data_IF_321619275625
#
_entry.id   IF_321619275625
#
_cell.length_a   1.000
_cell.length_b   1.000
_cell.length_c   1.000
_cell.angle_alpha   90.00
_cell.angle_beta   90.00
_cell.angle_gamma   90.00
#
_symmetry.space_group_name_H-M   'P 1'
#
loop_
_entity.id
_entity.type
_entity.pdbx_description
1 polymer ?
#
# COMPACT_ATOMS: atom_id res chain seq x y z
N UNK A 1 9.57 4.76 -12.96
CA UNK A 1 9.54 5.76 -12.45
C UNK A 1 8.45 6.06 -11.68
N UNK A 2 8.42 6.53 -10.12
CA UNK A 2 6.36 7.13 -9.79
C UNK A 2 6.36 8.50 -9.82
N UNK A 3 5.98 8.38 -11.43
CA UNK A 3 6.52 10.04 -11.84
C UNK A 3 4.98 10.77 -11.29
N UNK A 4 3.95 10.47 -10.99
CA UNK A 4 2.75 10.90 -9.99
C UNK A 4 2.37 10.17 -8.58
N UNK A 5 2.25 11.15 -7.76
CA UNK A 5 2.20 11.10 -6.40
C UNK A 5 0.22 10.06 -5.94
N UNK A 6 0.38 9.04 -5.34
CA UNK A 6 -1.11 8.69 -4.85
C UNK A 6 -1.69 9.81 -4.66
N UNK A 7 -3.33 9.65 -5.55
CA UNK A 7 -4.17 10.92 -5.23
C UNK A 7 -4.48 11.35 -3.77
N UNK A 8 -4.88 12.54 -3.13
CA UNK A 8 -4.78 12.79 -1.67
C UNK A 8 -6.02 11.97 -1.18
N UNK A 9 -6.04 11.70 0.27
CA UNK A 9 -7.49 11.34 0.81
C UNK A 9 -8.72 12.20 0.60
N UNK A 10 -9.44 12.25 -0.23
CA UNK A 10 -10.98 12.77 0.21
C UNK A 10 -11.44 12.11 1.69
N UNK A 11 -11.22 13.46 2.51
CA UNK A 11 -11.91 12.65 4.26
C UNK A 11 -13.29 13.47 4.31
N UNK A 12 -13.70 13.09 5.07
CA UNK A 12 -15.51 13.12 5.37
C UNK A 12 -15.56 14.24 6.26
N UNK A 13 -16.24 14.30 6.78
CA UNK A 13 -16.61 15.30 7.86
C UNK A 13 -16.98 13.94 9.36
N UNK A 14 -17.20 13.15 9.23
CA UNK A 14 -17.59 11.99 10.09
C UNK A 14 -16.06 11.22 9.74
N UNK A 15 -15.49 10.96 10.79
CA UNK A 15 -14.21 10.55 10.48
C UNK A 15 -13.24 9.84 11.87
N UNK A 16 -12.74 9.62 12.11
CA UNK A 16 -11.67 8.63 13.48
C UNK A 16 -11.02 9.91 13.75
N UNK A 17 -11.53 10.16 14.86
CA UNK A 17 -10.74 11.22 15.70
C UNK A 17 -9.70 10.54 16.43
N UNK A 18 -10.21 9.39 17.07
CA UNK A 18 -9.48 8.43 18.08
C UNK A 18 -8.16 7.97 17.62
N UNK A 19 -7.30 8.13 18.41
CA UNK A 19 -5.85 7.25 18.28
C UNK A 19 -5.83 5.83 18.58
N UNK A 20 -5.74 5.05 17.98
CA UNK A 20 -5.86 3.56 18.16
C UNK A 20 -3.96 2.72 18.50
N UNK A 21 -3.32 3.81 19.12
CA UNK A 21 -2.37 3.66 19.89
C UNK A 21 -2.60 3.05 20.91
N UNK A 22 -2.90 1.92 21.68
CA UNK A 22 -3.22 1.35 22.86
C UNK A 22 -1.73 1.35 23.34
N UNK A 23 -1.37 0.87 24.95
CA UNK A 23 -1.00 0.72 25.56
C UNK A 23 -0.31 -1.14 24.93
N UNK A 24 0.28 -0.90 24.28
CA UNK A 24 1.08 -2.30 23.42
C UNK A 24 2.57 -2.20 23.69
N UNK A 25 2.81 -3.32 24.43
CA UNK A 25 4.55 -3.65 24.50
C UNK A 25 4.68 -4.76 23.35
N UNK A 26 5.49 -3.81 22.42
CA UNK A 26 6.32 -4.84 21.18
C UNK A 26 7.38 -5.86 22.18
N UNK A 27 7.27 -6.92 22.01
CA UNK A 27 8.36 -7.91 22.57
C UNK A 27 9.53 -8.97 21.83
N UNK A 28 10.00 -7.72 20.82
CA UNK A 28 10.91 -8.23 19.60
C UNK A 28 11.68 -7.32 19.59
N UNK A 29 13.06 -7.78 19.24
CA UNK A 29 13.81 -6.60 18.94
C UNK A 29 13.43 -5.64 17.84
N UNK A 30 13.21 -4.23 17.97
CA UNK A 30 13.39 -3.28 16.71
C UNK A 30 14.70 -3.32 16.23
N UNK A 31 14.34 -3.14 15.04
CA UNK A 31 15.87 -2.61 14.36
C UNK A 31 15.27 -1.52 13.42
N UNK A 32 16.19 -0.52 13.39
CA UNK A 32 16.19 0.53 12.33
C UNK A 32 17.04 0.28 11.34
N UNK A 33 15.89 0.21 10.42
CA UNK A 33 17.18 -0.40 8.88
C UNK A 33 17.89 1.15 8.31
N UNK A 34 18.64 1.26 8.76
CA UNK A 34 19.55 2.55 8.46
C UNK A 34 19.86 2.64 6.99
N UNK A 35 19.74 1.81 6.25
CA UNK A 35 20.26 1.65 4.69
C UNK A 35 18.85 1.73 4.12
N UNK A 36 17.79 1.74 4.84
CA UNK A 36 16.92 1.37 3.75
C UNK A 36 16.39 2.74 2.43
N UNK A 37 16.11 3.78 2.17
CA UNK A 37 16.41 4.03 0.93
C UNK A 37 17.35 3.54 -0.18
N UNK A 38 18.70 3.81 0.61
CA UNK A 38 19.79 3.21 -0.24
C UNK A 38 19.73 1.69 -0.69
N UNK A 39 19.25 0.74 -0.31
CA UNK A 39 18.84 -0.34 -0.16
C UNK A 39 17.63 -0.32 -1.11
N UNK A 40 16.78 0.55 -0.97
CA UNK A 40 15.42 0.67 -2.39
C UNK A 40 16.20 1.04 -3.40
N UNK A 41 16.81 1.95 -3.22
CA UNK A 41 17.45 2.99 -4.34
C UNK A 41 18.35 1.67 -5.43
N UNK A 42 19.19 0.98 -4.52
CA UNK A 42 19.89 0.03 -5.21
C UNK A 42 19.42 -0.96 -6.23
N UNK A 43 18.01 -1.55 -5.26
CA UNK A 43 17.40 -2.70 -5.70
C UNK A 43 16.95 -2.19 -6.82
N UNK A 44 16.44 -0.90 -7.22
CA UNK A 44 15.73 -0.35 -8.08
C UNK A 44 16.62 -0.20 -9.18
N UNK A 45 17.89 0.44 -9.15
CA UNK A 45 18.78 0.61 -9.76
C UNK A 45 18.61 -0.58 -10.65
N UNK A 46 19.49 -1.83 -9.90
CA UNK A 46 19.79 -3.15 -10.30
C UNK A 46 18.66 -3.67 -10.94
N UNK A 47 17.48 -3.47 -10.80
CA UNK A 47 16.14 -3.88 -11.11
C UNK A 47 16.03 -3.81 -12.78
N UNK A 48 16.39 -5.30 -13.92
CA UNK A 48 16.21 -4.44 -15.18
C UNK A 48 14.89 -3.97 -15.78
N UNK A 49 14.27 -3.31 -15.40
CA UNK A 49 12.65 -2.50 -15.93
C UNK A 49 12.46 -2.81 -17.53
N UNK A 50 13.52 -2.75 -18.40
CA UNK A 50 13.33 -3.10 -19.83
C UNK A 50 12.81 -4.45 -20.10
N UNK A 51 13.19 -5.47 -18.85
CA UNK A 51 13.31 -6.69 -19.63
C UNK A 51 12.02 -7.68 -19.65
N UNK A 52 10.92 -6.40 -19.52
CA UNK A 52 9.38 -7.07 -19.57
C UNK A 52 8.51 -5.67 -19.94
N UNK A 53 8.05 -5.62 -21.52
CA UNK A 53 7.71 -4.00 -21.80
C UNK A 53 6.45 -4.66 -22.45
N UNK A 54 5.66 -5.14 -21.44
CA UNK A 54 3.97 -5.23 -21.15
C UNK A 54 3.79 -4.19 -20.97
N UNK A 55 2.61 -3.73 -22.42
CA UNK A 55 1.70 -2.22 -21.56
C UNK A 55 0.62 -2.88 -20.38
N UNK A 56 1.11 -2.27 -19.08
CA UNK A 56 0.42 -2.56 -17.61
C UNK A 56 -0.89 -1.55 -17.84
N UNK A 57 -1.15 -0.48 -18.02
CA UNK A 57 -2.40 0.01 -18.23
C UNK A 57 -2.38 1.74 -19.61
N UNK A 58 -3.29 2.13 -19.75
CA UNK A 58 -3.45 3.07 -20.74
C UNK A 58 -3.82 4.26 -19.75
N UNK A 59 -3.25 5.78 -19.70
CA UNK A 59 -3.67 6.65 -19.59
C UNK A 59 -4.39 7.56 -20.43
N UNK A 60 -5.66 7.73 -19.83
CA UNK A 60 -6.43 8.86 -20.87
C UNK A 60 -5.74 10.14 -21.19
N UNK A 61 -5.77 10.40 -22.59
CA UNK A 61 -5.29 11.53 -23.06
C UNK A 61 -6.03 12.68 -22.38
N UNK A 62 -5.18 13.97 -21.67
CA UNK A 62 -5.46 14.67 -20.95
C UNK A 62 -6.46 15.90 -22.03
N UNK A 63 -7.44 17.15 -21.78
CA UNK A 63 -7.48 16.95 -20.38
C UNK A 63 -9.02 15.70 -19.99
N UNK A 64 -8.93 15.30 -18.69
CA UNK A 64 -9.59 14.40 -18.21
C UNK A 64 -11.03 14.98 -17.62
N UNK A 65 -12.27 14.13 -17.97
CA UNK A 65 -13.69 15.02 -17.27
C UNK A 65 -13.38 14.68 -16.32
N UNK A 66 -14.57 15.72 -15.25
CA UNK A 66 -14.80 15.94 -14.12
C UNK A 66 -15.11 14.30 -13.55
N UNK A 67 -16.00 13.66 -13.94
CA UNK A 67 -16.65 11.96 -13.70
C UNK A 67 -15.69 11.16 -14.23
N UNK A 68 -14.33 11.28 -15.00
CA UNK A 68 -13.13 10.16 -14.69
C UNK A 68 -12.87 9.24 -13.71
N UNK A 69 -12.87 7.89 -14.16
CA UNK A 69 -12.22 7.21 -13.46
C UNK A 69 -10.50 7.47 -12.42
N UNK A 70 -9.88 7.84 -13.41
CA UNK A 70 -8.64 8.31 -12.91
C UNK A 70 -8.77 9.57 -11.87
N UNK A 71 -9.65 10.57 -11.67
CA UNK A 71 -9.93 11.42 -10.92
C UNK A 71 -9.99 10.33 -9.62
N UNK A 72 -9.59 10.93 -8.57
CA UNK A 72 -10.15 9.99 -7.24
C UNK A 72 -11.35 10.68 -7.09
N UNK A 73 -12.53 9.08 -6.66
CA UNK A 73 -14.22 9.71 -6.29
C UNK A 73 -13.99 9.51 -5.07
N UNK A 74 -13.46 8.74 -4.32
CA UNK A 74 -13.92 8.13 -3.21
C UNK A 74 -13.39 8.84 -1.75
N UNK A 75 -14.13 9.59 -0.96
CA UNK A 75 -14.21 9.67 0.44
C UNK A 75 -14.02 8.88 1.66
N UNK A 76 -12.98 8.90 2.06
CA UNK A 76 -12.75 7.97 3.21
C UNK A 76 -13.36 8.72 4.78
N UNK A 77 -13.51 7.65 5.58
CA UNK A 77 -14.27 8.02 7.05
C UNK A 77 -13.31 7.15 8.13
N UNK A 78 -12.84 6.44 7.88
CA UNK A 78 -11.85 5.55 8.46
C UNK A 78 -10.60 4.67 8.08
N UNK A 79 -10.07 3.94 8.79
CA UNK A 79 -8.96 2.99 8.30
C UNK A 79 -9.42 1.64 7.50
N UNK A 80 -10.93 1.29 7.34
CA UNK A 80 -11.54 0.18 6.29
C UNK A 80 -11.48 1.29 4.90
N UNK A 81 -11.84 2.06 4.84
CA UNK A 81 -11.67 2.92 3.96
C UNK A 81 -10.28 2.90 3.03
N UNK A 82 -9.40 3.09 3.76
CA UNK A 82 -8.21 3.73 3.70
C UNK A 82 -7.09 1.91 2.86
N UNK A 83 -7.40 1.33 3.67
CA UNK A 83 -7.17 -0.16 3.11
C UNK A 83 -7.88 -0.33 1.70
N UNK A 84 -9.20 -0.53 1.74
CA UNK A 84 -10.28 -0.79 0.09
C UNK A 84 -9.14 0.45 -0.92
N UNK A 85 -8.75 1.63 -0.25
CA UNK A 85 -8.35 2.45 -1.50
C UNK A 85 -6.92 1.71 -1.57
N UNK A 86 -6.27 1.55 -0.74
CA UNK A 86 -4.39 1.32 -0.98
C UNK A 86 -4.43 0.34 -1.84
N UNK A 87 -5.06 -0.91 -1.67
CA UNK A 87 -5.22 -2.12 -2.44
C UNK A 87 -5.68 -1.82 -3.98
N UNK A 88 -6.87 -0.62 -4.02
CA UNK A 88 -7.17 -0.49 -5.42
C UNK A 88 -5.91 0.58 -6.08
N UNK A 89 -5.45 1.58 -5.30
CA UNK A 89 -4.54 2.31 -5.91
C UNK A 89 -3.04 2.11 -6.01
N UNK A 90 -2.71 1.35 -5.40
CA UNK A 90 -1.70 0.67 -5.16
C UNK A 90 -1.55 -0.88 -5.34
N UNK A 91 -2.02 -1.64 -4.48
CA UNK A 91 -1.93 -3.36 -5.03
C UNK A 91 -2.65 -3.56 -5.96
N UNK A 92 -3.19 -3.04 -6.33
CA UNK A 92 -3.97 -3.94 -7.57
C UNK A 92 -2.84 -3.19 -9.01
N UNK A 93 -2.30 -2.03 -9.13
CA UNK A 93 -1.33 -1.69 -9.53
C UNK A 93 -0.05 -2.18 -9.76
N UNK A 94 0.72 -2.69 -7.98
CA UNK A 94 1.97 -3.50 -8.28
C UNK A 94 1.41 -5.06 -8.70
N UNK A 95 -0.03 -6.12 -8.62
CA UNK A 95 0.25 -6.59 -8.72
C UNK A 95 0.53 -6.98 -10.60
N UNK A 96 -0.44 -6.08 -11.71
CA UNK A 96 -0.35 -5.99 -12.77
C UNK A 96 1.47 -5.74 -13.61
N UNK A 97 2.18 -5.04 -12.69
CA UNK A 97 3.61 -4.81 -12.19
C UNK A 97 4.51 -5.99 -12.50
N UNK A 98 3.97 -6.37 -11.19
CA UNK A 98 4.41 -7.89 -10.27
C UNK A 98 4.29 -9.13 -11.72
N UNK A 99 2.96 -9.40 -12.22
CA UNK A 99 2.46 -10.42 -13.59
C UNK A 99 3.70 -9.56 -14.70
N UNK A 100 3.80 -8.21 -15.14
CA UNK A 100 4.97 -7.93 -16.32
C UNK A 100 6.14 -8.51 -15.86
N UNK A 101 6.62 -8.57 -14.72
CA UNK A 101 7.66 -8.72 -14.47
C UNK A 101 8.48 -10.41 -14.46
N UNK A 102 7.25 -11.09 -14.67
CA UNK A 102 7.37 -12.09 -13.70
C UNK A 102 7.56 -12.52 -12.52
N UNK A 103 7.37 -11.96 -11.97
CA UNK A 103 7.67 -12.00 -10.15
C UNK A 103 6.57 -12.53 -9.32
N UNK A 104 6.91 -13.49 -8.97
CA UNK A 104 5.58 -14.40 -8.13
C UNK A 104 4.91 -13.87 -6.93
N UNK A 105 4.63 -12.84 -6.63
CA UNK A 105 4.17 -11.66 -5.75
C UNK A 105 3.00 -11.59 -6.29
N UNK A 106 1.89 -11.31 -4.95
CA UNK A 106 0.88 -10.52 -4.98
C UNK A 106 0.24 -9.83 -3.96
N UNK A 107 -0.52 -8.86 -3.71
CA UNK A 107 -0.61 -8.39 -2.86
C UNK A 107 -2.41 -8.24 -2.85
N UNK A 108 -2.74 -9.01 -1.82
CA UNK A 108 -4.03 -9.36 -1.50
C UNK A 108 -4.66 -9.26 0.04
N UNK A 109 -5.57 -9.77 0.25
CA UNK A 109 -6.25 -9.62 1.80
C UNK A 109 -5.42 -11.14 2.28
N UNK A 110 -5.08 -10.70 3.73
CA UNK A 110 -3.85 -11.86 4.86
C UNK A 110 -4.90 -12.95 4.59
N UNK A 111 -6.23 -12.77 4.49
CA UNK A 111 -7.07 -14.65 5.08
C UNK A 111 -7.23 -15.30 3.64
N UNK A 112 -6.83 -14.61 2.12
CA UNK A 112 -6.27 -15.36 1.29
C UNK A 112 -5.14 -15.76 1.51
N UNK A 113 -4.11 -15.97 2.83
CA UNK A 113 -3.23 -16.72 2.40
C UNK A 113 -3.44 -17.98 3.24
N UNK A 114 -2.17 -18.68 3.30
CA UNK A 114 -2.38 -20.40 3.82
C UNK A 114 -2.22 -19.71 5.78
N UNK A 115 -1.59 -18.46 6.25
CA UNK A 115 -1.22 -18.88 7.17
C UNK A 115 -1.90 -19.60 8.33
N UNK A 116 -1.33 -19.82 9.46
CA UNK A 116 -2.18 -20.27 10.38
C UNK A 116 -2.33 -18.88 11.71
N UNK A 117 -1.65 -17.62 11.60
CA UNK A 117 -1.25 -16.73 11.96
C UNK A 117 -3.33 -16.16 11.85
N UNK A 118 -3.52 -15.99 13.57
CA UNK A 118 -5.27 -15.44 13.80
C UNK A 118 -5.29 -14.01 13.90
N UNK A 119 -4.54 -12.68 13.83
CA UNK A 119 -4.88 -11.45 13.56
C UNK A 119 -4.88 -11.59 12.07
N UNK A 120 -5.39 -10.47 11.42
CA UNK A 120 -5.82 -9.97 9.88
C UNK A 120 -4.85 -8.46 9.92
N UNK A 121 -3.72 -8.27 9.54
CA UNK A 121 -3.12 -7.48 8.70
C UNK A 121 -3.76 -6.78 7.91
N UNK A 122 -3.84 -5.54 7.47
CA UNK A 122 -4.20 -4.56 6.79
C UNK A 122 -3.81 -5.01 5.52
N UNK A 123 -3.18 -5.14 5.07
CA UNK A 123 -2.12 -5.92 3.68
C UNK A 123 -1.09 -6.88 4.19
N UNK A 124 -1.34 -7.90 3.21
CA UNK A 124 -0.54 -8.57 2.64
C UNK A 124 0.26 -9.25 1.67
N UNK A 125 1.30 -9.24 1.05
CA UNK A 125 1.98 -10.08 -0.04
C UNK A 125 2.09 -11.31 0.27
N UNK A 126 1.97 -11.79 -0.98
CA UNK A 126 2.06 -13.38 -1.24
C UNK A 126 2.70 -13.51 -2.24
N UNK A 127 3.25 -15.16 -2.17
CA UNK A 127 3.46 -15.45 -3.44
C UNK A 127 2.43 -16.85 -4.41
N UNK A 128 2.41 -17.29 -5.40
CA UNK A 128 1.67 -18.43 -5.84
C UNK A 128 0.87 -19.40 -5.18
N UNK A 129 1.89 -19.92 -4.00
CA UNK A 129 1.28 -20.70 -3.36
C UNK A 129 0.88 -20.25 -1.84
N UNK A 130 0.27 -18.35 -2.21
CA UNK A 130 -0.54 -18.24 -1.00
C UNK A 130 0.46 -17.93 0.40
N UNK A 131 1.41 -18.19 0.46
CA UNK A 131 2.85 -18.15 1.44
C UNK A 131 2.54 -16.73 1.56
N UNK A 132 2.52 -16.20 3.36
CA UNK A 132 2.71 -14.51 2.97
C UNK A 132 4.68 -14.32 3.47
N UNK A 133 4.87 -13.36 1.95
CA UNK A 133 6.22 -13.04 2.28
C UNK A 133 6.47 -11.48 2.81
N UNK A 134 5.09 -10.61 3.21
CA UNK A 134 5.20 -9.59 3.71
C UNK A 134 3.98 -9.14 4.26
N UNK A 135 3.94 -8.03 5.65
CA UNK A 135 2.11 -7.82 5.94
C UNK A 135 2.50 -6.31 6.35
N UNK A 136 1.41 -5.82 5.97
CA UNK A 136 1.67 -3.92 6.24
C UNK A 136 0.49 -3.80 7.03
N UNK A 137 0.73 -2.75 8.22
CA UNK A 137 -0.34 -2.05 8.53
C UNK A 137 -0.75 -0.71 8.18
N UNK A 138 -1.80 -0.30 8.23
CA UNK A 138 -2.35 0.93 7.66
C UNK A 138 -3.01 1.79 8.96
N UNK A 139 -2.72 3.32 8.61
CA UNK A 139 -3.28 3.77 9.95
C UNK A 139 -3.81 5.76 9.03
N UNK A 140 -4.84 5.52 9.28
CA UNK A 140 -5.49 6.63 9.09
C UNK A 140 -5.02 8.31 10.15
N UNK A 141 -3.70 9.11 9.46
CA UNK A 141 -3.28 10.37 10.18
C UNK A 141 -4.11 11.53 9.88
N UNK A 142 -5.47 11.60 11.12
CA UNK A 142 -6.68 11.98 11.02
C UNK A 142 -6.97 13.14 11.88
N UNK A 143 -5.50 13.02 12.35
CA UNK A 143 -5.54 13.79 14.04
C UNK A 143 -4.03 14.09 13.61
N UNK A 144 -4.22 15.57 14.00
CA UNK A 144 -2.81 16.40 13.69
C UNK A 144 -1.45 16.11 14.76
N UNK A 145 -1.85 15.34 15.87
CA UNK A 145 -0.94 14.99 16.60
C UNK A 145 -1.17 13.61 16.98
N UNK A 146 -0.26 12.93 16.26
CA UNK A 146 0.37 11.87 16.77
C UNK A 146 1.48 12.10 17.62
N UNK A 147 1.97 13.49 17.88
CA UNK A 147 3.16 13.95 18.51
C UNK A 147 3.74 13.33 19.53
N UNK A 148 4.83 12.65 19.21
CA UNK A 148 5.82 12.13 20.47
C UNK A 148 5.59 12.79 21.76
N UNK A 149 4.97 12.60 22.98
CA UNK A 149 4.94 13.38 24.09
C UNK A 149 6.81 13.98 23.94
N UNK A 150 6.99 14.84 24.59
CA UNK A 150 8.43 15.34 24.70
C UNK A 150 8.58 14.81 25.91
#
# INVERSE_FOLDING_TARGET
MVEERIPALRVGANRTKSSALHPIKYIGPLHRWNTFEQDVNAGFQQHNWERHKSTITILPLEPLGLHNIANEQLAIGDENGLQGRFNHNMGHVMNAVFGSQGLDLEFGDFRASNSSYRRTPDVAIMNGGRDVQAVGELKAQWIGVHGDAQ
#
